data_IF_999137679152
#
_entry.id   IF_999137679152
#
_cell.length_a   1.000
_cell.length_b   1.000
_cell.length_c   1.000
_cell.angle_alpha   90.00
_cell.angle_beta   90.00
_cell.angle_gamma   90.00
#
_symmetry.space_group_name_H-M   'P 1'
#
loop_
_entity.id
_entity.type
_entity.pdbx_description
1 polymer ?
#
# COMPACT_ATOMS: atom_id res chain seq x y z
N UNK A 1 -0.19 -17.70 24.76
CA UNK A 1 0.05 -16.34 24.08
C UNK A 1 -0.66 -15.94 23.11
N UNK A 2 -1.49 -15.44 22.43
CA UNK A 2 -2.30 -15.52 21.33
C UNK A 2 -1.40 -14.44 20.51
N UNK A 3 -1.06 -15.55 19.39
CA UNK A 3 0.01 -15.06 18.48
C UNK A 3 -0.86 -14.39 17.62
N UNK A 4 -0.74 -12.90 17.29
CA UNK A 4 -1.78 -12.19 15.68
C UNK A 4 -0.81 -12.32 14.54
N UNK A 5 -1.45 -12.41 13.47
CA UNK A 5 -1.03 -12.74 11.90
C UNK A 5 -1.33 -11.99 11.01
N UNK A 6 -1.14 -11.88 10.06
CA UNK A 6 -1.59 -11.02 8.85
C UNK A 6 -1.20 -11.70 7.63
N UNK A 7 -2.33 -11.94 7.22
CA UNK A 7 -2.45 -13.09 5.84
C UNK A 7 -2.66 -11.87 5.04
N UNK A 8 -1.58 -11.76 3.94
CA UNK A 8 -1.85 -10.97 2.72
C UNK A 8 -2.37 -12.42 1.54
N UNK A 9 -3.31 -12.06 0.66
CA UNK A 9 -3.72 -12.54 -0.41
C UNK A 9 -3.59 -11.88 -1.58
N UNK A 10 -2.75 -12.17 -3.07
CA UNK A 10 -2.47 -11.85 -3.94
C UNK A 10 -3.50 -12.78 -5.02
N UNK A 11 -4.58 -11.71 -5.90
CA UNK A 11 -5.21 -12.24 -6.75
C UNK A 11 -4.74 -11.36 -8.14
N UNK A 12 -5.19 -11.91 -8.94
CA UNK A 12 -4.42 -11.06 -10.51
C UNK A 12 -4.78 -10.02 -10.92
N UNK A 13 -5.28 -9.23 -9.92
CA UNK A 13 -5.21 -7.72 -10.59
C UNK A 13 -5.54 -7.02 -9.10
N UNK A 14 -5.47 -8.02 -7.87
CA UNK A 14 -5.37 -6.75 -6.56
C UNK A 14 -4.86 -8.03 -5.35
N UNK A 15 -4.74 -6.87 -4.37
CA UNK A 15 -4.13 -7.54 -2.79
C UNK A 15 -4.77 -7.35 -2.05
N UNK A 16 -5.35 -8.08 -0.82
CA UNK A 16 -6.13 -8.10 0.18
C UNK A 16 -5.31 -8.67 1.26
N UNK A 17 -5.37 -7.84 2.14
CA UNK A 17 -4.52 -8.29 3.49
C UNK A 17 -6.05 -8.24 5.03
N UNK A 18 -5.71 -9.67 5.84
CA UNK A 18 -6.72 -10.00 6.91
C UNK A 18 -5.80 -10.42 7.65
N UNK A 19 -6.53 -10.29 8.70
CA UNK A 19 -5.88 -10.34 9.78
C UNK A 19 -6.74 -11.66 10.24
N UNK A 20 -5.42 -12.33 11.57
CA UNK A 20 -6.12 -13.59 12.38
C UNK A 20 -5.31 -13.78 13.47
N UNK A 21 -5.44 -14.86 14.11
CA UNK A 21 -4.87 -15.26 15.31
C UNK A 21 -4.13 -16.83 15.00
N UNK A 22 -3.50 -17.13 15.45
CA UNK A 22 -2.52 -18.41 14.99
C UNK A 22 -2.94 -18.98 16.22
N UNK A 23 -4.06 -20.37 15.99
CA UNK A 23 -4.49 -20.79 16.71
C UNK A 23 -3.88 -22.54 16.58
N UNK A 24 -3.00 -22.89 15.76
CA UNK A 24 -1.94 -24.28 16.00
C UNK A 24 -1.07 -23.76 14.69
N UNK A 25 -0.05 -23.65 15.23
CA UNK A 25 1.57 -23.86 14.22
C UNK A 25 1.95 -25.13 13.56
N UNK A 26 1.50 -26.30 13.95
CA UNK A 26 1.86 -27.56 13.66
C UNK A 26 0.44 -28.63 14.14
N UNK A 27 -0.88 -28.62 13.05
CA UNK A 27 -0.49 -28.03 11.89
C UNK A 27 -0.87 -26.13 11.80
N UNK A 28 -0.38 -25.59 11.19
CA UNK A 28 -0.36 -24.16 10.95
C UNK A 28 -1.96 -24.00 10.55
N UNK A 29 -2.79 -23.07 11.86
CA UNK A 29 -4.13 -23.07 11.49
C UNK A 29 -4.40 -21.63 11.97
N UNK A 30 -5.27 -20.68 10.85
CA UNK A 30 -5.10 -19.38 11.41
C UNK A 30 -6.85 -19.20 11.60
N UNK A 31 -6.91 -18.69 12.85
CA UNK A 31 -8.51 -18.51 13.32
C UNK A 31 -8.72 -16.83 12.77
N UNK A 32 -9.68 -16.69 11.66
CA UNK A 32 -10.40 -15.24 11.20
C UNK A 32 -11.46 -14.66 11.84
N UNK A 33 -12.18 -13.75 12.02
CA UNK A 33 -12.74 -13.35 12.40
C UNK A 33 -14.35 -13.84 11.89
N UNK A 34 -14.52 -14.03 10.63
CA UNK A 34 -14.91 -15.19 9.29
C UNK A 34 -14.13 -15.27 8.23
N UNK A 35 -15.00 -16.35 7.75
CA UNK A 35 -14.18 -16.75 6.71
C UNK A 35 -15.36 -17.10 5.39
N UNK A 36 -15.22 -16.69 4.10
CA UNK A 36 -15.80 -16.73 3.08
C UNK A 36 -14.78 -17.59 1.85
N UNK A 37 -15.23 -18.68 1.30
CA UNK A 37 -14.63 -19.04 0.32
C UNK A 37 -14.28 -18.23 -0.61
N UNK A 38 -14.96 -17.43 -1.07
CA UNK A 38 -14.12 -16.12 -1.44
C UNK A 38 -13.00 -15.34 -1.77
N UNK A 39 -12.95 -15.69 -0.40
CA UNK A 39 -11.87 -15.29 0.71
C UNK A 39 -9.79 -15.98 -0.61
N UNK A 40 -10.50 -16.97 -0.41
CA UNK A 40 -9.35 -17.75 -1.22
C UNK A 40 -9.43 -18.45 -2.72
N UNK A 41 -10.89 -18.18 -3.13
CA UNK A 41 -10.78 -18.50 -4.53
C UNK A 41 -10.18 -17.28 -5.80
N UNK A 42 -9.49 -18.15 -6.26
CA UNK A 42 -8.80 -17.34 -8.10
C UNK A 42 -7.36 -16.84 -7.11
N UNK A 43 -7.06 -16.89 -5.52
CA UNK A 43 -5.79 -16.44 -5.30
C UNK A 43 -4.70 -17.01 -5.79
N UNK A 44 -3.81 -16.56 -6.29
CA UNK A 44 -1.93 -16.56 -6.65
C UNK A 44 -0.93 -17.19 -5.87
N UNK A 45 -0.99 -16.51 -4.69
CA UNK A 45 -0.08 -16.29 -3.44
C UNK A 45 -0.88 -15.81 -2.49
N UNK A 46 -0.80 -16.64 -1.45
CA UNK A 46 -0.78 -16.04 0.14
C UNK A 46 0.94 -16.43 0.91
N UNK A 47 0.88 -14.85 1.76
CA UNK A 47 1.84 -14.92 2.40
C UNK A 47 1.40 -14.41 3.98
N UNK A 48 1.61 -15.08 5.08
CA UNK A 48 1.65 -15.00 6.22
C UNK A 48 2.42 -14.47 7.07
N UNK A 49 2.29 -13.40 7.88
CA UNK A 49 3.60 -12.70 8.94
C UNK A 49 2.96 -12.75 9.55
N UNK A 50 3.51 -12.99 10.99
CA UNK A 50 3.61 -12.60 12.68
C UNK A 50 4.93 -12.29 13.26
N UNK A 51 4.49 -11.94 14.38
CA UNK A 51 5.69 -11.13 15.37
C UNK A 51 5.70 -12.46 16.54
N UNK A 52 7.12 -13.19 16.83
CA UNK A 52 7.14 -14.10 18.04
C UNK A 52 7.98 -13.81 18.44
N UNK A 53 8.72 -13.69 19.79
CA UNK A 53 9.56 -13.77 20.67
C UNK A 53 11.20 -12.70 20.13
N UNK A 54 10.20 -11.51 19.84
CA UNK A 54 10.90 -10.23 19.14
C UNK A 54 11.64 -10.39 17.51
N UNK A 55 10.96 -11.45 16.98
CA UNK A 55 11.57 -11.76 15.48
C UNK A 55 10.16 -11.62 14.73
N UNK A 56 10.06 -11.52 13.55
CA UNK A 56 9.00 -10.91 12.41
C UNK A 56 9.10 -12.54 11.74
N UNK A 57 8.31 -13.59 11.61
CA UNK A 57 8.30 -14.34 11.03
C UNK A 57 7.24 -14.41 9.47
N UNK A 58 7.67 -14.64 8.12
CA UNK A 58 6.92 -14.38 7.03
C UNK A 58 7.45 -15.46 6.17
N UNK A 59 6.10 -16.36 5.64
CA UNK A 59 6.20 -17.37 5.24
C UNK A 59 5.16 -17.45 3.88
N UNK A 60 5.63 -18.15 3.15
CA UNK A 60 4.50 -18.48 1.96
C UNK A 60 3.81 -19.70 2.40
N UNK A 61 2.21 -19.45 2.35
CA UNK A 61 1.47 -20.49 2.32
C UNK A 61 0.27 -20.99 1.51
N UNK A 62 -0.13 -22.10 1.41
CA UNK A 62 -0.93 -22.70 0.81
C UNK A 62 -2.25 -22.89 1.40
N UNK A 63 -3.57 -22.81 1.17
CA UNK A 63 -4.60 -22.90 1.60
C UNK A 63 -4.56 -24.76 1.48
N UNK A 64 -5.14 -25.45 2.33
CA UNK A 64 -5.80 -26.65 2.50
C UNK A 64 -6.85 -26.87 3.01
N UNK A 65 -8.12 -26.34 3.69
CA UNK A 65 -9.17 -26.14 3.94
C UNK A 65 -9.55 -25.51 5.26
N UNK A 66 -10.94 -24.93 5.01
CA UNK A 66 -11.48 -24.32 6.19
C UNK A 66 -12.27 -24.59 7.01
N UNK A 67 -12.70 -24.87 7.96
CA UNK A 67 -13.60 -25.26 9.13
C UNK A 67 -14.46 -24.19 9.84
N UNK A 68 -15.56 -23.47 9.53
CA UNK A 68 -16.13 -22.80 10.27
C UNK A 68 -14.84 -21.04 9.85
N UNK A 69 -14.50 -20.61 10.81
CA UNK A 69 -13.56 -19.37 10.80
C UNK A 69 -12.07 -19.75 10.75
N UNK A 70 -12.07 -21.40 10.72
CA UNK A 70 -10.26 -21.88 10.98
C UNK A 70 -9.76 -21.92 9.53
N UNK A 71 -8.70 -21.22 9.05
CA UNK A 71 -8.36 -21.76 7.94
C UNK A 71 -6.83 -22.26 8.02
N UNK A 72 -6.88 -23.61 7.94
CA UNK A 72 -5.77 -24.81 7.77
C UNK A 72 -4.97 -24.05 6.54
N UNK A 73 -3.59 -23.88 7.10
CA UNK A 73 -2.35 -23.65 6.00
C UNK A 73 -1.19 -24.75 5.91
N UNK A 74 -0.50 -25.03 4.73
CA UNK A 74 0.68 -25.31 4.67
C UNK A 74 1.51 -24.52 4.58
N UNK A 75 2.80 -24.29 5.37
CA UNK A 75 4.10 -23.55 4.85
C UNK A 75 4.97 -24.30 3.63
N UNK A 76 5.10 -23.70 2.78
CA UNK A 76 5.55 -23.61 1.25
C UNK A 76 7.01 -23.26 1.62
N UNK A 77 7.35 -22.11 2.10
CA UNK A 77 8.60 -21.45 2.07
C UNK A 77 8.60 -20.68 2.96
N UNK A 78 9.78 -20.43 3.59
CA UNK A 78 9.96 -19.36 4.42
C UNK A 78 10.79 -17.85 3.74
N UNK A 79 9.98 -16.79 4.22
CA UNK A 79 10.54 -15.10 3.22
C UNK A 79 10.96 -14.40 3.93
N UNK A 80 11.69 -15.09 5.62
CA UNK A 80 12.21 -13.88 5.72
C UNK A 80 13.51 -13.44 5.17
N UNK A 81 13.94 -11.98 5.77
CA UNK A 81 14.46 -10.94 5.65
C UNK A 81 14.25 -10.46 3.90
N UNK A 82 13.55 -11.00 3.10
CA UNK A 82 12.77 -10.55 1.89
C UNK A 82 12.10 -9.13 1.58
N UNK A 83 12.49 -8.01 0.52
CA UNK A 83 11.67 -7.47 0.80
C UNK A 83 10.38 -7.30 0.66
N UNK A 84 9.86 -8.58 0.26
CA UNK A 84 7.87 -8.95 0.26
C UNK A 84 7.89 -9.30 1.77
N UNK A 85 8.61 -9.06 2.50
CA UNK A 85 8.46 -9.13 4.24
C UNK A 85 8.18 -7.62 4.83
N UNK A 86 8.79 -6.91 3.78
CA UNK A 86 8.51 -5.47 4.45
C UNK A 86 7.03 -4.87 4.89
N UNK A 87 6.74 -4.20 5.52
CA UNK A 87 5.46 -3.77 5.94
C UNK A 87 4.54 -2.72 5.51
N UNK A 88 3.96 -3.50 4.15
CA UNK A 88 3.18 -3.10 3.36
C UNK A 88 1.69 -2.71 3.65
N UNK A 89 0.96 -2.00 3.46
CA UNK A 89 -0.73 -1.81 3.73
C UNK A 89 -1.43 -1.94 2.18
N UNK A 90 -2.16 -2.27 2.25
CA UNK A 90 -3.40 -2.40 1.15
C UNK A 90 -3.65 -0.34 0.60
N UNK A 91 -3.28 -0.34 -0.82
CA UNK A 91 -3.73 1.13 -1.24
C UNK A 91 -4.57 1.16 -2.21
N UNK A 92 -5.96 1.33 -1.75
CA UNK A 92 -7.00 1.45 -2.79
C UNK A 92 -7.34 2.93 -3.34
N UNK A 93 -6.35 3.16 -4.46
CA UNK A 93 -6.14 4.19 -5.33
C UNK A 93 -5.55 4.12 -6.53
N UNK A 94 -5.19 5.45 -7.37
CA UNK A 94 -4.12 5.38 -8.55
C UNK A 94 -2.80 5.89 -8.41
N UNK A 95 -2.17 5.60 -9.18
CA UNK A 95 -0.78 6.05 -9.19
C UNK A 95 -0.65 6.82 -10.36
N UNK A 96 0.08 8.29 -10.39
CA UNK A 96 0.37 8.09 -11.64
C UNK A 96 2.37 8.02 -12.06
N UNK A 97 2.50 7.16 -13.28
CA UNK A 97 3.92 6.94 -13.60
C UNK A 97 3.72 7.50 -15.05
N UNK A 98 5.11 7.60 -15.08
CA UNK A 98 6.19 8.21 -16.20
C UNK A 98 7.17 7.17 -15.82
N UNK A 99 7.54 6.16 -17.53
CA UNK A 99 8.84 5.50 -17.76
C UNK A 99 9.91 6.85 -18.15
N UNK A 100 10.76 6.64 -17.05
CA UNK A 100 11.67 7.69 -17.57
C UNK A 100 13.22 7.21 -17.39
N UNK A 101 14.09 7.53 -18.87
CA UNK A 101 15.46 7.02 -18.53
C UNK A 101 16.38 7.87 -17.58
N UNK A 102 17.87 7.21 -18.03
CA UNK A 102 18.73 7.44 -16.70
C UNK A 102 18.92 9.17 -16.56
N UNK A 103 19.24 9.66 -17.93
CA UNK A 103 19.24 10.93 -18.08
C UNK A 103 17.96 12.08 -17.41
N UNK A 104 16.91 11.43 -17.85
CA UNK A 104 15.68 12.51 -16.74
C UNK A 104 16.06 11.92 -15.52
N UNK A 105 16.43 11.22 -15.10
CA UNK A 105 16.62 11.02 -13.41
C UNK A 105 16.76 12.18 -12.64
N UNK A 106 17.69 12.44 -12.73
CA UNK A 106 18.33 14.15 -11.95
C UNK A 106 17.07 15.04 -11.91
N UNK A 107 16.42 15.10 -13.28
CA UNK A 107 15.44 16.05 -13.28
C UNK A 107 14.17 15.66 -12.60
N UNK A 108 14.14 14.46 -12.51
CA UNK A 108 12.79 13.74 -12.12
C UNK A 108 12.84 13.72 -10.59
N UNK A 109 13.90 13.68 -10.42
CA UNK A 109 14.10 13.30 -8.44
C UNK A 109 14.07 14.95 -8.19
N UNK A 110 14.74 15.80 -8.91
CA UNK A 110 14.56 16.91 -8.27
C UNK A 110 13.27 17.69 -8.38
N UNK A 111 11.93 17.16 -9.00
CA UNK A 111 10.73 17.32 -9.11
C UNK A 111 10.08 16.63 -8.23
N UNK A 112 10.75 15.82 -7.92
CA UNK A 112 9.99 15.02 -6.45
C UNK A 112 10.07 15.62 -5.54
N UNK A 113 11.55 16.00 -5.03
CA UNK A 113 11.91 16.68 -4.10
C UNK A 113 10.77 18.02 -3.87
N UNK A 114 10.73 18.82 -4.86
CA UNK A 114 10.12 20.02 -5.07
C UNK A 114 8.33 19.88 -4.90
N UNK A 115 7.83 18.69 -5.43
CA UNK A 115 6.86 18.35 -5.06
C UNK A 115 5.84 17.97 -3.68
N UNK A 116 7.18 17.11 -2.98
CA UNK A 116 7.02 17.07 -2.17
C UNK A 116 7.14 18.11 -0.87
N UNK A 117 8.07 18.89 -0.91
CA UNK A 117 8.68 20.23 -0.14
C UNK A 117 7.35 20.95 -0.46
N UNK A 118 6.68 20.96 -1.23
CA UNK A 118 5.58 21.77 -1.53
C UNK A 118 3.74 21.38 -0.83
N UNK A 119 3.93 20.00 -0.48
CA UNK A 119 3.36 19.05 -0.04
C UNK A 119 3.48 19.38 1.42
N UNK A 120 5.03 19.17 1.75
CA UNK A 120 5.02 19.61 3.42
C UNK A 120 4.44 21.08 4.11
N UNK A 121 4.83 21.63 3.24
CA UNK A 121 4.05 23.28 3.41
C UNK A 121 2.65 23.72 3.67
N UNK A 122 1.78 22.33 2.76
CA UNK A 122 0.77 22.53 2.70
C UNK A 122 -0.22 23.10 3.81
N UNK A 123 -2.12 23.73 3.30
CA UNK A 123 -2.44 23.29 4.67
C UNK A 123 -3.02 21.89 5.11
N UNK A 124 -3.33 20.90 4.21
CA UNK A 124 -3.20 20.02 4.79
C UNK A 124 -2.64 19.49 5.91
N UNK A 125 -1.10 19.27 5.16
CA UNK A 125 -0.30 18.23 6.07
C UNK A 125 -0.63 19.44 7.53
N UNK A 126 -0.48 20.51 7.55
CA UNK A 126 -0.53 21.55 9.09
C UNK A 126 -1.69 21.28 9.34
N UNK A 127 -3.01 20.94 9.65
CA UNK A 127 -4.41 20.71 9.69
C UNK A 127 -3.99 19.21 10.47
N UNK A 128 -3.55 17.92 9.36
CA UNK A 128 -3.19 16.55 9.70
C UNK A 128 -2.41 16.67 11.29
N UNK A 129 -0.82 17.85 11.27
CA UNK A 129 -0.45 18.03 12.58
C UNK A 129 -1.11 18.21 13.56
N UNK A 130 -1.91 19.00 13.66
CA UNK A 130 -2.56 19.42 14.74
C UNK A 130 -4.39 18.81 15.06
N UNK A 131 -4.61 17.63 13.93
CA UNK A 131 -5.27 17.03 14.54
C UNK A 131 -5.80 16.07 15.80
N UNK A 132 -4.66 15.40 16.56
CA UNK A 132 -4.37 14.74 17.23
C UNK A 132 -4.69 15.76 18.94
N UNK A 133 -4.64 16.88 18.67
CA UNK A 133 -4.31 17.30 19.74
C UNK A 133 -5.44 18.49 20.25
N UNK A 134 -6.55 18.50 19.25
CA UNK A 134 -7.48 18.80 19.23
C UNK A 134 -8.70 18.52 19.68
N UNK A 135 -9.59 19.24 20.29
CA UNK A 135 -11.17 19.04 20.35
C UNK A 135 -11.71 18.19 19.33
N UNK A 136 -12.42 17.09 19.88
CA UNK A 136 -13.29 16.21 19.28
C UNK A 136 -14.12 16.65 17.94
N UNK A 137 -14.78 17.48 18.49
CA UNK A 137 -15.50 18.89 17.83
C UNK A 137 -14.58 19.42 16.36
N UNK A 138 -13.50 19.57 16.93
CA UNK A 138 -12.57 20.50 16.08
C UNK A 138 -11.98 19.10 14.68
N UNK A 139 -11.68 18.01 15.26
CA UNK A 139 -11.31 16.91 14.85
C UNK A 139 -12.00 16.35 13.64
N UNK A 140 -13.37 16.75 14.01
CA UNK A 140 -14.37 16.17 12.54
C UNK A 140 -14.46 17.38 11.49
N UNK A 141 -14.84 18.82 12.17
CA UNK A 141 -14.26 19.55 11.26
C UNK A 141 -13.10 20.01 10.66
N UNK A 142 -12.06 19.31 10.84
CA UNK A 142 -10.78 19.54 9.60
C UNK A 142 -10.88 18.03 9.12
N UNK A 143 -11.12 17.19 9.51
CA UNK A 143 -11.56 15.82 8.33
C UNK A 143 -12.28 16.28 7.34
N UNK A 144 -13.58 17.36 8.07
CA UNK A 144 -14.65 17.43 6.94
C UNK A 144 -13.96 18.56 5.66
N UNK A 145 -13.10 19.60 6.19
CA UNK A 145 -11.84 20.48 5.20
C UNK A 145 -11.30 20.06 4.79
N UNK A 146 -10.44 18.72 5.20
CA UNK A 146 -9.66 17.76 4.47
C UNK A 146 -10.43 16.71 3.34
N UNK A 147 -11.22 16.53 3.48
CA UNK A 147 -12.20 15.88 2.44
C UNK A 147 -12.50 16.67 1.55
N UNK A 148 -13.11 18.25 2.05
CA UNK A 148 -13.57 19.32 1.02
C UNK A 148 -12.42 19.80 -0.20
N UNK A 149 -10.98 19.99 0.34
CA UNK A 149 -10.03 20.07 0.10
C UNK A 149 -9.67 18.80 -1.31
N UNK A 150 -9.77 17.65 -0.98
CA UNK A 150 -9.49 16.34 -1.47
C UNK A 150 -10.12 16.34 -2.65
N UNK A 151 -11.33 16.84 -2.37
CA UNK A 151 -12.33 16.61 -3.68
C UNK A 151 -12.61 18.06 -4.49
N UNK A 152 -12.11 19.15 -4.35
CA UNK A 152 -11.82 20.28 -4.66
C UNK A 152 -10.33 20.31 -6.12
N UNK A 153 -9.63 19.29 -5.43
CA UNK A 153 -8.13 18.44 -5.97
C UNK A 153 -8.70 17.24 -7.29
N UNK A 154 -9.82 16.94 -7.27
CA UNK A 154 -10.39 15.96 -8.03
C UNK A 154 -10.88 16.78 -8.86
N UNK A 155 -11.61 17.72 -8.79
CA UNK A 155 -12.14 18.51 -9.67
C UNK A 155 -11.70 19.10 -10.73
N UNK A 156 -10.34 19.70 -9.80
CA UNK A 156 -9.03 20.48 -10.86
C UNK A 156 -8.44 19.74 -11.65
N UNK A 157 -8.35 18.63 -11.03
CA UNK A 157 -7.41 17.37 -12.14
C UNK A 157 -8.31 17.08 -12.86
N UNK A 158 -9.36 16.73 -12.83
CA UNK A 158 -10.94 16.40 -14.05
C UNK A 158 -10.66 17.42 -15.00
N UNK A 159 -10.56 18.63 -15.06
CA UNK A 159 -10.59 19.95 -15.53
C UNK A 159 -9.79 20.30 -16.26
N UNK A 160 -8.35 19.68 -15.90
CA UNK A 160 -6.87 19.89 -16.01
C UNK A 160 -6.62 18.98 -17.05
N UNK A 161 -7.34 17.32 -17.02
CA UNK A 161 -7.73 16.19 -17.84
C UNK A 161 -7.59 16.44 -19.16
N UNK A 162 -8.53 17.37 -19.49
CA UNK A 162 -8.99 17.87 -20.64
C UNK A 162 -7.58 18.67 -21.70
N UNK A 163 -6.57 18.97 -21.00
CA UNK A 163 -5.59 19.49 -21.24
C UNK A 163 -4.16 18.98 -20.97
N UNK A 164 -4.05 18.14 -20.09
CA UNK A 164 -2.43 17.09 -19.79
C UNK A 164 -1.60 16.43 -20.70
N UNK A 165 -0.09 16.70 -20.86
CA UNK A 165 0.46 16.84 -21.26
C UNK A 165 0.41 14.98 -21.65
N UNK A 166 0.71 14.15 -22.99
CA UNK A 166 0.74 12.60 -23.40
C UNK A 166 1.55 11.75 -22.35
N UNK A 167 2.42 12.30 -21.54
CA UNK A 167 3.32 11.67 -20.71
C UNK A 167 2.98 10.79 -19.47
N UNK A 168 2.13 10.88 -18.52
CA UNK A 168 1.84 10.30 -17.35
C UNK A 168 0.69 9.49 -17.71
N UNK A 169 0.83 7.62 -17.25
CA UNK A 169 -0.35 6.77 -17.07
C UNK A 169 -0.59 7.05 -15.97
N UNK A 170 -1.82 6.81 -15.65
CA UNK A 170 -2.70 6.48 -14.42
C UNK A 170 -2.83 4.88 -14.38
N UNK A 171 -2.20 4.72 -13.31
CA UNK A 171 -2.32 2.43 -13.18
C UNK A 171 -2.68 2.63 -12.04
N UNK A 172 -3.73 1.60 -11.72
CA UNK A 172 -4.25 0.88 -10.26
C UNK A 172 -2.95 0.53 -9.31
N UNK A 173 -2.91 1.30 -8.26
CA UNK A 173 -2.08 0.94 -7.10
C UNK A 173 -2.85 -0.23 -6.14
N UNK A 174 -2.00 -0.99 -5.68
CA UNK A 174 -1.77 -2.30 -4.49
C UNK A 174 -1.37 -1.80 -3.57
N UNK A 175 -0.38 -1.92 -3.61
CA UNK A 175 0.00 -1.54 -1.83
C UNK A 175 0.94 -0.33 -2.41
N UNK A 176 1.26 -0.29 -0.82
CA UNK A 176 2.38 1.00 -0.46
C UNK A 176 3.23 0.55 0.84
N UNK A 177 4.53 0.73 0.96
CA UNK A 177 5.90 0.52 2.23
C UNK A 177 6.68 1.72 2.14
N UNK A 178 7.22 2.06 2.82
CA UNK A 178 8.73 2.84 3.25
C UNK A 178 9.42 2.87 2.15
N UNK A 179 9.62 1.15 1.83
CA UNK A 179 10.66 1.02 0.63
C UNK A 179 10.47 1.08 -0.84
N UNK A 180 8.99 1.12 -0.67
CA UNK A 180 8.46 0.98 -2.43
C UNK A 180 6.46 0.89 -2.37
N UNK A 181 6.13 0.83 -3.33
CA UNK A 181 4.87 0.75 -3.96
C UNK A 181 4.69 -0.53 -4.94
N UNK A 182 3.90 -0.85 -4.90
CA UNK A 182 3.41 -1.81 -6.28
C UNK A 182 1.91 -1.45 -6.87
N UNK A 183 1.70 -1.85 -8.24
CA UNK A 183 0.94 -1.15 -8.89
C UNK A 183 0.25 -2.59 -10.01
N UNK A 184 -1.04 -1.62 -10.79
CA UNK A 184 -0.91 -3.19 -11.69
C UNK A 184 -0.70 -2.28 -13.49
N UNK A 185 -0.17 -2.79 -14.34
CA UNK A 185 -0.17 -2.39 -15.62
C UNK A 185 -0.41 -3.84 -16.47
N UNK A 186 -0.61 -3.01 -17.66
CA UNK A 186 -0.70 -4.23 -18.63
C UNK A 186 0.57 -4.33 -19.56
N UNK A 187 1.43 -3.02 -19.68
CA UNK A 187 2.34 -2.84 -20.24
C UNK A 187 3.89 -3.72 -19.54
N UNK A 188 4.83 -4.50 -20.76
CA UNK A 188 5.40 -4.65 -20.10
C UNK A 188 6.93 -4.12 -19.71
N UNK A 189 7.60 -4.62 -18.39
CA UNK A 189 8.65 -4.17 -17.84
C UNK A 189 9.52 -4.86 -17.07
N UNK A 190 10.67 -4.39 -17.56
CA UNK A 190 12.07 -4.91 -16.94
C UNK A 190 12.56 -4.39 -16.01
N UNK A 191 13.14 -5.82 -15.34
CA UNK A 191 13.80 -4.95 -13.41
C UNK A 191 14.98 -4.26 -13.70
N UNK A 192 14.80 -3.07 -13.06
CA UNK A 192 15.99 -1.81 -13.31
C UNK A 192 15.37 -0.76 -13.87
N UNK A 193 14.31 -1.17 -14.94
CA UNK A 193 13.71 0.43 -15.44
C UNK A 193 13.07 1.11 -14.74
N UNK A 194 13.22 2.25 -14.52
CA UNK A 194 13.21 3.41 -13.99
C UNK A 194 11.96 4.14 -14.06
N UNK A 195 11.09 5.04 -12.98
CA UNK A 195 9.79 5.51 -13.02
C UNK A 195 9.86 6.36 -12.17
N UNK A 196 9.04 7.65 -12.26
CA UNK A 196 8.60 8.74 -11.99
C UNK A 196 7.50 8.47 -11.20
N UNK A 197 6.87 8.55 -10.73
CA UNK A 197 5.36 8.12 -9.46
C UNK A 197 4.99 9.21 -8.85
N UNK A 198 4.01 9.60 -9.05
CA UNK A 198 2.90 10.56 -8.20
C UNK A 198 1.32 9.95 -7.41
N UNK A 199 1.66 10.15 -6.19
CA UNK A 199 0.38 9.41 -5.55
C UNK A 199 -0.26 10.95 -5.36
N UNK A 200 -1.82 10.61 -5.17
CA UNK A 200 -3.03 11.82 -5.80
C UNK A 200 -3.31 11.78 -4.01
N UNK A 201 -3.97 13.36 -3.92
CA UNK A 201 -4.41 13.01 -2.10
C UNK A 201 -5.43 12.56 -2.40
N UNK A 202 -6.61 13.20 -3.40
CA UNK A 202 -7.76 13.00 -3.48
C UNK A 202 -8.11 11.03 -3.15
N UNK A 203 -7.13 10.21 -3.61
CA UNK A 203 -7.55 8.32 -3.85
C UNK A 203 -7.31 8.56 -2.11
N UNK A 204 -6.57 9.05 -1.06
CA UNK A 204 -6.71 9.05 0.41
C UNK A 204 -7.55 9.76 1.59
N UNK A 205 -8.42 10.24 0.50
CA UNK A 205 -8.97 11.41 1.17
C UNK A 205 -8.10 12.54 1.95
N UNK A 206 -7.37 13.09 1.04
CA UNK A 206 -6.21 13.69 1.46
C UNK A 206 -5.04 13.74 2.79
N UNK A 207 -4.87 12.42 2.94
CA UNK A 207 -4.21 12.07 3.85
C UNK A 207 -2.86 11.63 3.48
N UNK A 208 -2.57 11.62 2.39
CA UNK A 208 -1.05 10.27 1.73
C UNK A 208 -1.15 11.73 -0.05
N UNK A 209 0.01 12.29 0.20
CA UNK A 209 0.57 12.80 -0.92
C UNK A 209 2.08 12.33 -1.49
N UNK A 210 2.47 12.31 -2.27
CA UNK A 210 4.10 12.12 -2.71
C UNK A 210 4.18 12.14 -4.21
N UNK A 211 5.71 12.36 -4.54
CA UNK A 211 5.92 12.03 -5.38
C UNK A 211 7.13 11.71 -5.43
N UNK A 212 7.82 9.89 -6.23
CA UNK A 212 9.27 9.52 -6.07
C UNK A 212 9.56 9.05 -7.72
N UNK A 213 10.91 8.60 -7.24
CA UNK A 213 11.99 8.02 -8.67
C UNK A 213 11.90 6.59 -7.94
N UNK A 214 11.03 5.76 -8.48
CA UNK A 214 11.57 4.20 -8.11
C UNK A 214 12.14 3.78 -9.42
N UNK A 215 12.84 2.31 -8.99
CA UNK A 215 13.68 1.43 -9.92
C UNK A 215 12.36 0.02 -9.71
N UNK A 216 12.22 -0.73 -10.84
CA UNK A 216 11.04 -1.78 -10.50
C UNK A 216 12.21 -2.94 -10.03
N UNK A 217 11.70 -3.40 -8.80
CA UNK A 217 12.23 -4.50 -8.64
C UNK A 217 12.17 -5.82 -8.69
N UNK A 218 10.88 -5.68 -9.15
CA UNK A 218 10.28 -7.26 -9.52
C UNK A 218 8.61 -7.21 -10.52
N UNK A 219 8.22 -8.05 -11.09
CA UNK A 219 6.78 -8.03 -10.82
C UNK A 219 6.45 -9.77 -11.03
N UNK A 220 4.99 -9.67 -10.90
CA UNK A 220 4.51 -11.01 -11.20
C UNK A 220 3.06 -10.72 -12.59
N UNK A 221 3.95 -12.02 -13.69
CA UNK A 221 2.50 -11.72 -14.74
C UNK A 221 2.11 -12.97 -14.13
N UNK A 222 0.21 -11.94 -14.54
CA UNK A 222 -1.08 -12.92 -14.49
C UNK A 222 -1.77 -12.67 -15.57
N UNK A 223 -3.10 -13.80 -15.26
CA UNK A 223 -3.78 -13.63 -16.82
C UNK A 223 -4.26 -12.24 -17.05
N UNK A 224 -4.33 -11.16 -16.18
CA UNK A 224 -4.79 -9.97 -16.38
C UNK A 224 -3.89 -8.84 -16.56
N UNK A 225 -2.78 -9.09 -16.18
CA UNK A 225 -1.48 -8.14 -16.75
C UNK A 225 -0.11 -8.44 -16.06
N UNK A 226 0.55 -7.65 -15.30
CA UNK A 226 1.40 -7.33 -14.41
C UNK A 226 1.44 -6.65 -12.85
N UNK A 227 1.12 -7.24 -11.85
CA UNK A 227 1.79 -6.62 -10.79
C UNK A 227 3.21 -6.35 -10.27
N UNK A 228 3.38 -5.16 -10.60
CA UNK A 228 4.69 -4.04 -10.75
C UNK A 228 5.31 -4.11 -9.23
N UNK A 229 6.29 -4.27 -8.64
CA UNK A 229 6.56 -4.00 -7.51
C UNK A 229 7.87 -2.84 -7.69
N UNK A 230 7.85 -1.84 -7.22
CA UNK A 230 8.55 -0.54 -7.56
C UNK A 230 9.19 -0.19 -5.91
N UNK A 231 10.31 -0.42 -6.24
CA UNK A 231 11.39 0.29 -4.94
C UNK A 231 11.69 1.61 -5.03
N UNK A 232 11.55 3.07 -3.81
CA UNK A 232 11.97 4.02 -3.85
C UNK A 232 13.45 4.50 -4.15
N UNK A 233 14.09 4.79 -4.85
CA UNK A 233 15.37 5.13 -5.36
C UNK A 233 15.96 5.88 -4.42
N UNK A 234 15.65 6.95 -4.39
CA UNK A 234 15.85 9.03 -3.26
C UNK A 234 14.95 9.13 -2.71
N UNK A 235 14.20 9.33 -1.47
CA UNK A 235 13.26 9.73 -1.23
C UNK A 235 13.65 10.15 0.10
N UNK A 236 13.02 11.65 0.09
CA UNK A 236 13.21 12.14 1.74
C UNK A 236 12.31 11.80 2.71
N UNK A 237 14.06 11.24 4.31
CA UNK A 237 12.95 10.69 5.30
C UNK A 237 11.57 11.01 5.77
N UNK A 238 11.35 12.53 5.38
CA UNK A 238 10.27 13.34 6.13
C UNK A 238 9.09 12.58 5.00
N UNK A 239 9.58 12.45 3.76
CA UNK A 239 8.18 11.65 2.82
C UNK A 239 8.17 10.41 3.49
N UNK A 240 8.94 9.93 4.12
CA UNK A 240 9.20 8.39 3.88
C UNK A 240 8.56 7.85 5.36
N UNK A 241 8.45 9.12 6.20
CA UNK A 241 8.03 8.99 7.51
C UNK A 241 6.35 9.05 7.40
N UNK A 242 6.08 9.86 6.55
CA UNK A 242 4.47 10.24 6.64
C UNK A 242 4.22 9.05 5.75
N UNK A 243 4.61 8.45 4.70
CA UNK A 243 4.34 6.94 4.39
C UNK A 243 4.20 5.76 5.70
N UNK A 244 5.12 5.88 6.08
CA UNK A 244 4.85 5.33 7.63
C UNK A 244 3.94 5.09 8.57
N UNK A 245 4.01 6.56 8.44
CA UNK A 245 2.52 7.03 9.50
C UNK A 245 1.13 6.59 8.58
N UNK A 246 1.09 6.90 7.61
CA UNK A 246 -0.30 6.26 6.93
C UNK A 246 -0.53 5.13 6.69
N UNK A 247 0.69 3.96 6.44
CA UNK A 247 0.44 2.95 6.89
C UNK A 247 0.25 2.09 7.97
N UNK A 248 0.57 2.93 8.89
CA UNK A 248 0.77 2.53 10.20
C UNK A 248 -1.10 2.71 10.74
N UNK A 249 -1.22 3.71 10.49
CA UNK A 249 -2.68 4.37 10.76
C UNK A 249 -3.90 3.75 9.70
N UNK A 250 -3.95 3.20 8.93
CA UNK A 250 -4.34 2.32 7.98
C UNK A 250 -4.40 0.55 8.56
N UNK A 251 -3.16 0.19 9.00
CA UNK A 251 -2.66 -0.81 9.61
C UNK A 251 -3.91 -1.19 10.61
N UNK A 252 -4.09 0.12 11.73
CA UNK A 252 -4.78 0.21 13.12
C UNK A 252 -6.26 0.28 12.91
N UNK A 253 -6.47 1.05 11.71
CA UNK A 253 -8.40 0.97 11.27
C UNK A 253 -8.74 -0.46 10.74
N UNK A 254 -7.79 -1.29 10.10
CA UNK A 254 -7.98 -2.59 9.69
C UNK A 254 -7.94 -4.28 10.81
N UNK A 255 -7.30 -3.02 11.60
CA UNK A 255 -7.12 -4.15 13.09
C UNK A 255 -8.47 -3.78 13.97
N UNK A 256 -9.23 -2.49 13.82
CA UNK A 256 -10.45 -2.24 14.83
C UNK A 256 -11.20 -3.20 14.25
N UNK A 257 -11.28 -2.99 12.72
CA UNK A 257 -12.55 -3.23 11.73
C UNK A 257 -12.51 -4.88 12.61
N UNK A 258 -10.97 -5.28 12.35
CA UNK A 258 -11.10 -6.78 12.55
C UNK A 258 -11.43 -7.09 14.34
N UNK A 259 -11.48 -6.49 14.78
CA UNK A 259 -11.86 -6.58 16.48
C UNK A 259 -13.13 -6.46 16.66
N UNK A 260 -14.04 -5.63 15.73
CA UNK A 260 -15.65 -5.29 15.88
C UNK A 260 -16.31 -6.08 15.00
N UNK A 261 -15.73 -7.12 14.46
CA UNK A 261 -16.76 -8.05 13.63
C UNK A 261 -16.25 -9.37 14.44
#
# INVERSE_FOLDING_TARGET
>A
MIVRARLSIIYPDDIRTVYGQIASKAPLVLQLASYSPALVADCLEMTLQWHEAGSSKCVQVEFLKAEGAQLFLKVVKDLRGRAECAHRVEYKGFFDIKRITADEYASCARNAERNNAANKNSIVNKIQSVIPNETVSNQHLFRLLMEMDSKLERLVYLAETDGIEKDFQTVKALYISSEGCGFFTDESLKIGELFFLEARSFDTGGRLRFSAVGKVAGGRKTKLGILADLEFSDMEEAVKENIIRYVFEKDRELLKEARDK
#
